data_IF_535709246530
#
_entry.id   IF_535709246530
#
_cell.length_a   1.000
_cell.length_b   1.000
_cell.length_c   1.000
_cell.angle_alpha   90.00
_cell.angle_beta   90.00
_cell.angle_gamma   90.00
#
_symmetry.space_group_name_H-M   'P 1'
#
loop_
_entity.id
_entity.type
_entity.pdbx_description
1 polymer ?
#
# COMPACT_ATOMS: atom_id res chain seq x y z
N UNK A 1 0.30 -10.56 25.91
CA UNK A 1 -1.13 -10.37 24.87
C UNK A 1 -0.98 -9.42 23.52
N UNK A 2 -0.23 -8.23 24.14
CA UNK A 2 -0.50 -7.47 23.38
C UNK A 2 0.76 -7.32 21.88
N UNK A 3 2.09 -7.87 22.13
CA UNK A 3 2.63 -8.20 21.73
C UNK A 3 2.40 -9.37 20.38
N UNK A 4 1.46 -10.15 20.55
CA UNK A 4 0.76 -11.05 19.67
C UNK A 4 0.06 -10.97 18.53
N UNK A 5 -1.04 -10.29 19.06
CA UNK A 5 -1.84 -9.54 18.17
C UNK A 5 -0.95 -8.43 17.10
N UNK A 6 0.17 -7.65 17.31
CA UNK A 6 0.83 -6.93 16.41
C UNK A 6 1.22 -7.50 15.95
N UNK A 7 2.11 -8.71 16.08
CA UNK A 7 2.63 -10.10 15.11
C UNK A 7 1.74 -10.01 13.83
N UNK A 8 0.34 -10.63 14.11
CA UNK A 8 -0.38 -11.35 12.82
C UNK A 8 -1.30 -9.54 11.96
N UNK A 9 -1.40 -8.88 13.22
CA UNK A 9 -1.63 -7.52 12.16
C UNK A 9 -0.42 -6.97 11.36
N UNK A 10 0.83 -7.31 11.84
CA UNK A 10 2.20 -7.16 10.95
C UNK A 10 2.01 -8.04 9.60
N UNK A 11 1.69 -9.41 9.87
CA UNK A 11 1.59 -10.15 9.16
C UNK A 11 0.64 -10.44 7.85
N UNK A 12 -0.55 -9.73 7.86
CA UNK A 12 -1.26 -9.53 7.15
C UNK A 12 -0.56 -7.96 6.37
N UNK A 13 -0.13 -7.05 6.93
CA UNK A 13 0.49 -6.21 5.81
C UNK A 13 2.33 -6.43 5.07
N UNK A 14 2.91 -7.61 5.42
CA UNK A 14 4.04 -7.93 5.08
C UNK A 14 3.36 -8.75 3.91
N UNK A 15 2.52 -9.71 4.10
CA UNK A 15 1.95 -10.81 3.15
C UNK A 15 1.20 -10.01 1.90
N UNK A 16 0.43 -8.67 2.16
CA UNK A 16 0.20 -7.77 1.26
C UNK A 16 1.36 -7.16 0.60
N UNK A 17 2.12 -6.70 1.30
CA UNK A 17 2.96 -6.04 0.51
C UNK A 17 4.08 -6.97 -0.39
N UNK A 18 3.97 -8.42 -0.03
CA UNK A 18 4.89 -9.33 -0.91
C UNK A 18 4.08 -9.09 -2.37
N UNK A 19 3.06 -9.43 -2.62
CA UNK A 19 2.65 -8.91 -3.35
C UNK A 19 2.16 -8.28 -4.36
N UNK A 20 1.71 -7.23 -3.50
CA UNK A 20 1.46 -5.49 -4.17
C UNK A 20 2.93 -4.68 -4.65
N UNK A 21 4.11 -5.24 -4.11
CA UNK A 21 5.39 -4.50 -4.65
C UNK A 21 5.74 -4.72 -5.77
N UNK A 22 5.08 -6.26 -6.29
CA UNK A 22 5.79 -7.07 -7.64
C UNK A 22 4.64 -6.39 -8.48
N UNK A 23 3.78 -6.14 -8.27
CA UNK A 23 2.61 -5.83 -9.21
C UNK A 23 2.64 -4.21 -9.44
N UNK A 24 3.14 -3.27 -8.23
CA UNK A 24 3.56 -1.98 -8.87
C UNK A 24 4.60 -2.00 -9.80
N UNK A 25 5.58 -2.52 -9.72
CA UNK A 25 6.82 -2.55 -10.78
C UNK A 25 7.03 -3.32 -12.00
N UNK A 26 5.87 -4.19 -11.98
CA UNK A 26 5.70 -5.02 -13.20
C UNK A 26 4.18 -4.86 -13.79
N UNK A 27 3.42 -4.40 -13.46
CA UNK A 27 2.16 -4.73 -14.60
C UNK A 27 2.51 -3.95 -15.81
N UNK A 28 3.10 -2.42 -15.40
CA UNK A 28 2.77 -2.00 -16.71
C UNK A 28 4.05 -2.41 -17.72
N UNK A 29 5.07 -3.01 -17.33
CA UNK A 29 6.33 -3.52 -17.85
C UNK A 29 5.69 -4.99 -18.76
N UNK A 30 4.80 -5.45 -17.95
CA UNK A 30 4.56 -6.74 -18.35
C UNK A 30 3.32 -6.48 -20.11
N UNK A 31 2.53 -5.28 -19.58
CA UNK A 31 1.51 -4.72 -20.40
C UNK A 31 2.30 -4.44 -21.73
N UNK A 32 3.17 -3.70 -21.69
CA UNK A 32 3.92 -2.91 -22.51
C UNK A 32 5.02 -3.23 -23.05
N UNK A 33 5.81 -4.09 -22.74
CA UNK A 33 6.68 -4.92 -23.19
C UNK A 33 6.43 -6.17 -23.48
N UNK A 34 6.04 -7.70 -22.73
CA UNK A 34 5.51 -8.47 -22.91
C UNK A 34 4.23 -8.62 -24.07
N UNK A 35 2.93 -7.83 -23.91
CA UNK A 35 1.46 -7.92 -24.47
C UNK A 35 1.79 -6.90 -25.26
N UNK A 36 2.73 -6.30 -25.51
CA UNK A 36 3.00 -5.14 -26.47
C UNK A 36 1.18 -4.33 -26.91
N UNK A 37 0.77 -3.67 -25.30
CA UNK A 37 -0.53 -3.15 -25.44
C UNK A 37 -0.31 -1.81 -26.63
N UNK A 38 -0.90 -1.16 -26.98
CA UNK A 38 -1.11 -0.15 -28.35
C UNK A 38 -1.88 0.71 -27.21
N UNK A 39 -1.17 2.21 -27.61
CA UNK A 39 -0.85 3.07 -26.75
C UNK A 39 -2.57 3.64 -26.61
N UNK A 40 -3.12 3.95 -27.09
CA UNK A 40 -4.63 4.24 -27.20
C UNK A 40 -5.39 2.98 -26.15
N UNK A 41 -5.09 1.79 -25.97
CA UNK A 41 -5.86 0.73 -25.43
C UNK A 41 -4.71 1.33 -23.75
N UNK A 42 -3.89 1.34 -23.72
CA UNK A 42 -3.58 1.67 -22.37
C UNK A 42 -3.77 3.02 -21.53
N UNK A 43 -4.42 4.13 -22.69
CA UNK A 43 -4.67 4.96 -21.78
C UNK A 43 -5.84 5.36 -21.20
N UNK A 44 -7.24 4.51 -22.39
CA UNK A 44 -8.13 4.13 -21.60
C UNK A 44 -8.59 3.34 -20.88
N UNK A 45 -7.68 2.30 -20.58
CA UNK A 45 -8.02 1.69 -19.28
C UNK A 45 -7.16 2.51 -18.07
N UNK A 46 -6.34 3.57 -18.18
CA UNK A 46 -5.80 4.17 -16.74
C UNK A 46 -6.79 4.84 -16.45
N UNK A 47 -7.28 5.50 -17.50
CA UNK A 47 -8.51 6.19 -17.41
C UNK A 47 -9.85 6.13 -16.52
N UNK A 48 -10.36 5.01 -17.14
CA UNK A 48 -11.30 4.49 -16.72
C UNK A 48 -10.47 3.71 -15.31
N UNK A 49 -9.77 3.51 -15.00
CA UNK A 49 -8.87 3.01 -13.21
C UNK A 49 -8.86 4.09 -12.50
N UNK A 50 -8.07 5.57 -13.24
CA UNK A 50 -8.13 6.40 -12.11
C UNK A 50 -9.53 7.32 -11.39
N UNK A 51 -10.75 7.03 -12.73
CA UNK A 51 -11.86 7.32 -12.10
C UNK A 51 -12.65 6.36 -10.93
N UNK A 52 -12.34 5.01 -11.12
CA UNK A 52 -13.12 3.63 -10.33
C UNK A 52 -11.86 3.47 -9.14
N UNK A 53 -11.11 4.06 -9.48
CA UNK A 53 -9.97 3.92 -8.09
C UNK A 53 -10.16 5.20 -6.88
N UNK A 54 -10.56 6.65 -7.45
CA UNK A 54 -10.75 8.08 -6.70
C UNK A 54 -12.77 7.46 -6.32
N UNK A 55 -13.34 6.40 -7.11
CA UNK A 55 -14.54 6.32 -6.36
C UNK A 55 -14.61 4.95 -5.44
N UNK A 56 -13.79 3.62 -5.55
CA UNK A 56 -13.96 2.45 -4.79
C UNK A 56 -13.54 2.41 -3.56
N UNK A 57 -12.62 3.64 -2.60
CA UNK A 57 -12.47 3.60 -1.65
C UNK A 57 -13.77 3.84 -0.73
N UNK A 58 -14.29 5.51 -0.85
CA UNK A 58 -15.66 5.72 -0.39
C UNK A 58 -16.60 5.11 -0.86
N UNK A 59 -16.95 4.47 -1.51
CA UNK A 59 -17.42 3.13 -1.70
C UNK A 59 -17.58 1.61 -0.90
N UNK A 60 -16.50 1.13 -1.07
CA UNK A 60 -16.47 0.05 -0.11
C UNK A 60 -16.08 0.34 1.70
N UNK A 61 -15.78 1.64 1.93
CA UNK A 61 -16.07 2.18 2.88
C UNK A 61 -16.96 2.59 3.74
N UNK A 62 -18.08 3.13 2.94
CA UNK A 62 -19.49 2.37 2.86
C UNK A 62 -20.30 1.52 2.84
N UNK A 63 -20.10 0.68 2.38
CA UNK A 63 -20.74 -1.05 2.21
C UNK A 63 -20.05 -1.37 3.15
N UNK A 64 -19.07 -1.34 4.12
CA UNK A 64 -18.32 -2.13 4.72
C UNK A 64 -18.77 -1.78 6.06
N UNK A 65 -19.41 -0.25 6.36
CA UNK A 65 -20.00 0.42 7.87
C UNK A 65 -21.30 0.60 8.12
N UNK A 66 -21.77 0.62 6.66
CA UNK A 66 -23.40 0.61 6.44
C UNK A 66 -24.20 0.11 7.15
N UNK A 67 -23.54 -1.43 7.51
CA UNK A 67 -24.61 -2.64 8.26
C UNK A 67 -24.12 -2.57 9.80
N UNK A 68 -23.26 -1.70 9.59
CA UNK A 68 -22.84 -1.18 11.26
C UNK A 68 -23.74 0.06 11.80
N UNK A 69 -24.06 0.51 11.02
CA UNK A 69 -25.32 2.16 11.19
C UNK A 69 -26.53 1.11 11.64
N UNK A 70 -27.23 0.00 11.15
CA UNK A 70 -28.60 -0.27 11.39
C UNK A 70 -28.84 -1.75 12.56
N UNK A 71 -27.42 -1.56 12.99
CA UNK A 71 -27.68 -2.93 13.90
C UNK A 71 -27.61 -2.48 15.52
N UNK A 72 -28.21 -2.59 16.24
CA UNK A 72 -28.44 -2.39 17.62
C UNK A 72 -27.42 -3.12 18.53
N UNK A 73 -27.08 -4.45 18.24
CA UNK A 73 -26.09 -5.50 19.16
C UNK A 73 -25.20 -5.22 18.74
N UNK A 74 -24.64 -5.69 19.71
CA UNK A 74 -22.48 -5.52 20.23
C UNK A 74 -21.98 -6.46 19.47
N UNK A 75 -22.59 -6.79 17.91
CA UNK A 75 -21.69 -7.48 17.05
C UNK A 75 -20.19 -6.75 17.15
N UNK A 76 -19.43 -7.47 17.72
CA UNK A 76 -17.72 -7.55 17.55
C UNK A 76 -17.74 -6.76 16.13
N UNK A 77 -17.49 -5.78 16.51
CA UNK A 77 -17.05 -4.78 14.61
C UNK A 77 -15.57 -5.30 14.41
N UNK A 78 -14.78 -6.22 15.44
CA UNK A 78 -13.45 -6.88 15.40
C UNK A 78 -13.55 -7.71 14.03
N UNK A 79 -14.51 -8.84 14.76
CA UNK A 79 -14.61 -10.09 14.20
C UNK A 79 -15.36 -9.70 12.59
N UNK A 80 -16.22 -8.63 12.44
CA UNK A 80 -16.47 -8.32 11.31
C UNK A 80 -15.68 -8.27 10.41
N UNK A 81 -14.82 -7.05 10.34
CA UNK A 81 -13.68 -7.00 9.91
C UNK A 81 -12.33 -7.84 9.68
N UNK A 82 -12.17 -8.72 10.66
CA UNK A 82 -11.71 -10.35 10.30
C UNK A 82 -12.17 -11.33 9.48
N UNK A 83 -13.64 -11.13 9.50
CA UNK A 83 -14.39 -12.31 8.60
C UNK A 83 -14.57 -11.41 7.07
N UNK A 84 -14.50 -10.12 7.33
CA UNK A 84 -14.33 -9.47 5.51
C UNK A 84 -12.64 -9.51 5.09
N UNK A 85 -11.88 -9.27 6.21
CA UNK A 85 -10.66 -9.35 5.42
C UNK A 85 -10.23 -11.32 5.52
N UNK A 86 -10.66 -11.96 5.99
CA UNK A 86 -10.74 -13.63 5.73
C UNK A 86 -11.00 -13.67 4.49
N UNK A 87 -12.06 -12.82 3.47
CA UNK A 87 -12.56 -13.09 2.69
C UNK A 87 -11.83 -12.67 1.34
N UNK A 88 -11.36 -11.37 1.76
CA UNK A 88 -10.73 -10.08 0.89
C UNK A 88 -9.46 -10.94 0.68
N UNK A 89 -8.43 -11.14 0.96
CA UNK A 89 -7.39 -11.72 0.77
C UNK A 89 -6.98 -12.35 -0.06
N UNK A 90 -7.77 -14.25 0.05
CA UNK A 90 -7.92 -14.69 -0.94
C UNK A 90 -8.02 -14.02 -2.49
N UNK A 91 -8.97 -13.25 -2.29
CA UNK A 91 -9.36 -12.54 -3.62
C UNK A 91 -8.22 -11.73 -4.65
N UNK A 92 -7.49 -11.11 -3.29
CA UNK A 92 -6.82 -10.74 -3.32
C UNK A 92 -5.48 -10.86 -4.21
N UNK A 93 -5.21 -11.90 -3.58
CA UNK A 93 -3.93 -13.30 -4.54
C UNK A 93 -4.41 -13.67 -5.32
N UNK A 94 -5.72 -13.76 -5.60
CA UNK A 94 -6.55 -14.47 -6.80
C UNK A 94 -6.68 -13.16 -8.37
N UNK A 95 -6.75 -12.23 -7.56
CA UNK A 95 -6.77 -11.14 -8.99
C UNK A 95 -5.36 -10.33 -9.23
N UNK A 96 -4.32 -10.68 -8.09
CA UNK A 96 -2.56 -10.23 -8.86
C UNK A 96 -2.25 -11.14 -9.93
N UNK A 97 -2.61 -12.44 -9.77
CA UNK A 97 -2.43 -13.61 -10.74
C UNK A 97 -3.21 -13.64 -12.13
N UNK A 98 -4.37 -12.62 -11.79
CA UNK A 98 -4.59 -12.34 -13.72
C UNK A 98 -3.55 -11.26 -14.41
N UNK A 99 -2.97 -10.71 -14.26
CA UNK A 99 -2.18 -10.09 -14.69
C UNK A 99 -0.54 -11.14 -15.16
N UNK A 100 -0.50 -12.04 -14.76
CA UNK A 100 0.53 -12.87 -15.58
C UNK A 100 0.24 -13.78 -16.80
N UNK A 101 -0.35 -13.87 -17.02
CA UNK A 101 -1.21 -14.86 -18.16
C UNK A 101 -1.62 -13.69 -19.34
N UNK A 102 -1.81 -13.96 -20.56
CA UNK A 102 -2.55 -13.36 -22.09
C UNK A 102 -3.62 -14.00 -21.61
N UNK A 103 -4.78 -12.68 -21.71
CA UNK A 103 -5.99 -13.59 -22.66
C UNK A 103 -6.44 -13.22 -24.22
N UNK A 104 -7.34 -13.81 -24.33
CA UNK A 104 -8.14 -13.96 -25.69
C UNK A 104 -8.88 -13.37 -25.72
N UNK A 105 -8.22 -11.78 -25.16
CA UNK A 105 -9.23 -10.77 -25.68
C UNK A 105 -8.82 -9.38 -25.64
N UNK A 106 -9.24 -8.46 -26.27
CA UNK A 106 -8.58 -7.27 -26.53
C UNK A 106 -7.74 -6.43 -24.78
N UNK A 107 -6.04 -6.70 -25.15
CA UNK A 107 -5.43 -5.91 -24.29
C UNK A 107 -5.85 -5.51 -23.42
N UNK A 108 -6.30 -3.95 -23.79
CA UNK A 108 -6.91 -3.08 -23.27
C UNK A 108 -7.69 -3.55 -22.18
N UNK A 109 -8.85 -4.24 -22.49
CA UNK A 109 -10.09 -4.64 -21.75
C UNK A 109 -9.24 -5.73 -20.66
N UNK A 110 -8.89 -6.61 -20.55
CA UNK A 110 -7.66 -7.51 -19.88
C UNK A 110 -6.87 -6.19 -18.69
N UNK A 111 -6.38 -5.11 -19.30
CA UNK A 111 -5.39 -4.63 -18.22
C UNK A 111 -6.55 -3.69 -17.30
N UNK A 112 -7.60 -3.56 -17.74
CA UNK A 112 -8.61 -2.44 -17.17
C UNK A 112 -9.43 -3.03 -15.91
N UNK A 113 -10.01 -4.17 -16.53
CA UNK A 113 -10.17 -5.60 -15.89
C UNK A 113 -9.37 -6.10 -14.47
N UNK A 114 -7.85 -6.28 -14.78
CA UNK A 114 -7.43 -6.48 -14.11
C UNK A 114 -6.56 -5.32 -12.54
N UNK A 115 -6.53 -4.29 -13.23
CA UNK A 115 -6.31 -3.30 -12.51
C UNK A 115 -8.03 -2.60 -11.63
N UNK A 116 -9.22 -2.65 -12.16
CA UNK A 116 -10.14 -2.62 -11.50
C UNK A 116 -9.98 -3.68 -10.43
N UNK A 117 -10.25 -4.98 -10.76
CA UNK A 117 -10.66 -5.87 -10.04
C UNK A 117 -9.19 -6.32 -9.12
N UNK A 118 -8.02 -5.78 -9.36
CA UNK A 118 -6.93 -5.79 -8.33
C UNK A 118 -7.12 -4.82 -7.07
N UNK A 119 -7.23 -3.65 -7.59
CA UNK A 119 -7.61 -2.44 -6.60
C UNK A 119 -8.54 -2.52 -6.02
N UNK A 120 -9.75 -3.24 -6.48
CA UNK A 120 -11.29 -3.07 -5.84
C UNK A 120 -10.44 -4.22 -4.07
N UNK A 121 -10.19 -5.11 -4.56
CA UNK A 121 -9.44 -6.27 -3.09
C UNK A 121 -9.03 -5.76 -2.48
N UNK A 122 -7.89 -4.79 -2.74
CA UNK A 122 -6.48 -4.16 -2.08
C UNK A 122 -7.36 -3.26 -1.74
N UNK A 123 -7.94 -2.56 -2.04
CA UNK A 123 -9.15 -1.66 -0.85
C UNK A 123 -10.01 -2.09 -0.37
N UNK A 124 -10.20 -3.09 -0.39
CA UNK A 124 -11.38 -3.77 0.96
C UNK A 124 -10.24 -4.16 1.68
N UNK A 125 -9.09 -4.82 1.64
CA UNK A 125 -7.74 -5.29 2.60
C UNK A 125 -7.43 -4.31 3.39
N UNK A 126 -6.97 -3.12 2.53
CA UNK A 126 -6.53 -2.09 3.29
C UNK A 126 -7.55 -1.02 4.30
N UNK A 127 -8.49 -0.71 3.57
CA UNK A 127 -9.58 -0.37 4.62
C UNK A 127 -9.93 -1.26 6.07
N UNK A 128 -10.01 -2.33 5.67
CA UNK A 128 -10.26 -3.43 6.90
C UNK A 128 -9.42 -3.99 7.72
N UNK A 129 -7.79 -3.83 6.99
CA UNK A 129 -6.70 -3.55 7.97
C UNK A 129 -6.64 -2.22 8.66
N UNK A 130 -6.85 -1.24 8.50
CA UNK A 130 -6.49 0.50 8.73
C UNK A 130 -7.42 0.65 10.02
N UNK A 131 -8.31 0.17 9.77
CA UNK A 131 -10.13 0.22 10.20
C UNK A 131 -9.60 -0.50 11.68
N UNK A 132 -9.09 -1.97 11.55
CA UNK A 132 -8.89 -2.77 12.57
C UNK A 132 -8.13 -1.54 13.58
N UNK A 133 -6.92 -1.45 13.27
CA UNK A 133 -6.12 -0.51 13.91
C UNK A 133 -7.11 0.91 15.17
N UNK A 134 -8.06 1.27 14.79
CA UNK A 134 -8.59 2.11 15.25
C UNK A 134 -9.85 1.43 15.93
N UNK A 135 -10.26 -0.08 15.76
CA UNK A 135 -11.28 -0.70 15.90
C UNK A 135 -10.89 -1.64 17.48
N UNK A 136 -9.40 -2.03 17.40
CA UNK A 136 -8.67 -2.86 18.67
C UNK A 136 -8.42 -2.29 19.53
N UNK A 137 -7.49 -1.00 19.85
CA UNK A 137 -7.11 -0.27 20.72
C UNK A 137 -7.57 1.34 20.49
N UNK A 138 -7.95 2.05 22.01
CA UNK A 138 -8.40 3.52 21.88
C UNK A 138 -7.07 4.32 22.18
N UNK A 139 -6.37 3.35 22.83
CA UNK A 139 -5.04 4.00 23.85
C UNK A 139 -4.14 4.30 22.21
N UNK A 140 -3.61 5.66 22.70
CA UNK A 140 -2.43 5.94 21.25
C UNK A 140 -1.04 4.87 21.67
N UNK A 141 -0.53 4.96 22.94
CA UNK A 141 1.09 4.03 22.57
C UNK A 141 0.62 2.49 22.35
N UNK A 142 -0.66 1.72 22.08
CA UNK A 142 -1.16 0.32 21.73
C UNK A 142 -1.18 0.53 20.11
N UNK A 143 -2.04 1.63 19.74
CA UNK A 143 -1.91 1.46 18.22
C UNK A 143 -0.62 2.38 17.43
N UNK A 144 0.38 2.91 18.43
CA UNK A 144 1.87 2.94 17.68
C UNK A 144 2.09 1.62 17.82
N UNK A 145 2.27 0.60 18.99
CA UNK A 145 3.25 -0.32 18.73
C UNK A 145 2.39 -1.66 17.36
N UNK A 146 1.24 -1.28 17.49
CA UNK A 146 0.60 -2.41 16.63
C UNK A 146 1.12 -1.86 14.80
N UNK A 147 1.01 -0.26 14.25
CA UNK A 147 1.54 0.04 13.85
C UNK A 147 2.86 0.33 13.23
N UNK A 148 3.73 0.05 14.09
CA UNK A 148 5.10 -0.80 14.52
C UNK A 148 5.50 -1.87 13.74
N UNK A 149 4.85 -3.12 14.08
CA UNK A 149 4.36 -3.81 13.75
C UNK A 149 3.95 -4.30 12.39
N UNK A 150 3.07 -3.86 11.99
CA UNK A 150 2.56 -3.62 10.47
C UNK A 150 3.40 -2.44 9.38
N UNK A 151 4.58 -1.30 9.88
CA UNK A 151 5.88 -1.26 9.06
C UNK A 151 6.75 -1.98 9.12
N UNK A 152 7.01 -2.88 9.98
CA UNK A 152 8.54 -4.12 9.89
C UNK A 152 7.76 -4.80 8.53
N UNK A 153 6.25 -5.56 9.00
CA UNK A 153 5.86 -6.63 8.06
C UNK A 153 6.12 -5.77 6.59
N UNK A 154 5.56 -5.01 6.10
CA UNK A 154 5.38 -4.08 5.21
C UNK A 154 6.87 -3.83 4.00
N UNK A 155 7.98 -3.57 5.45
CA UNK A 155 9.37 -3.51 4.87
C UNK A 155 9.72 -4.82 4.74
N UNK A 156 9.37 -6.15 5.42
CA UNK A 156 10.30 -7.48 4.83
C UNK A 156 9.37 -7.82 4.14
N UNK A 157 8.12 -7.25 3.67
CA UNK A 157 7.17 -7.72 2.35
C UNK A 157 8.05 -7.29 1.07
N UNK A 158 8.49 -6.17 1.39
CA UNK A 158 8.96 -5.82 0.04
C UNK A 158 10.52 -6.31 -0.59
N UNK A 159 11.11 -6.92 0.15
CA UNK A 159 12.38 -7.70 -0.14
C UNK A 159 11.50 -8.56 -1.60
N UNK A 160 10.71 -8.84 -1.36
CA UNK A 160 10.53 -9.54 -2.67
C UNK A 160 10.42 -8.84 -4.45
N UNK A 161 10.38 -7.51 -3.99
CA UNK A 161 10.88 -6.97 -5.40
C UNK A 161 12.31 -7.52 -6.08
N UNK A 162 13.27 -7.18 -4.71
CA UNK A 162 14.78 -7.78 -5.21
C UNK A 162 14.68 -8.87 -5.91
N UNK A 163 14.02 -9.92 -5.37
CA UNK A 163 13.77 -11.18 -5.34
C UNK A 163 13.51 -11.20 -6.84
N UNK A 164 12.26 -10.96 -7.25
CA UNK A 164 11.85 -10.95 -8.78
C UNK A 164 12.45 -10.46 -9.74
N UNK A 165 13.74 -9.51 -9.44
CA UNK A 165 14.32 -9.14 -10.41
C UNK A 165 15.12 -10.45 -11.07
N UNK A 166 16.26 -11.21 -9.76
CA UNK A 166 16.27 -12.31 -10.36
C UNK A 166 15.49 -13.46 -11.35
N UNK A 167 14.02 -13.36 -11.44
CA UNK A 167 13.95 -14.34 -11.97
C UNK A 167 13.24 -13.75 -13.35
N UNK A 168 12.76 -12.26 -13.38
CA UNK A 168 12.52 -11.12 -14.40
C UNK A 168 12.76 -11.87 -15.64
N UNK A 169 14.15 -12.36 -16.12
CA UNK A 169 15.06 -12.36 -17.42
C UNK A 169 13.81 -13.64 -18.38
N UNK A 170 13.08 -14.88 -17.14
CA UNK A 170 12.71 -15.52 -18.40
C UNK A 170 11.08 -15.63 -17.56
N UNK A 171 10.35 -15.43 -18.58
CA UNK A 171 8.94 -14.89 -18.19
C UNK A 171 8.00 -16.64 -18.03
N UNK A 172 8.48 -17.44 -18.01
CA UNK A 172 8.14 -18.95 -17.44
C UNK A 172 8.50 -19.08 -15.89
N UNK A 173 9.84 -18.83 -15.04
CA UNK A 173 10.91 -18.60 -14.31
C UNK A 173 9.75 -17.42 -13.15
N UNK A 174 9.29 -16.38 -14.09
CA UNK A 174 9.03 -15.13 -13.35
C UNK A 174 7.33 -15.35 -13.22
N UNK A 175 6.79 -16.00 -13.96
CA UNK A 175 5.35 -16.49 -13.50
C UNK A 175 5.26 -17.42 -12.41
N UNK A 176 6.17 -18.38 -12.70
CA UNK A 176 6.11 -19.71 -11.66
C UNK A 176 6.93 -18.79 -10.26
N UNK A 177 7.35 -18.31 -10.32
CA UNK A 177 7.70 -16.75 -8.90
C UNK A 177 6.49 -16.18 -8.80
N UNK A 178 6.01 -15.78 -9.79
CA UNK A 178 4.44 -14.84 -9.41
C UNK A 178 3.39 -15.57 -8.71
N UNK A 179 3.45 -17.08 -9.35
CA UNK A 179 2.89 -18.27 -8.43
C UNK A 179 2.78 -18.29 -7.15
N UNK A 180 4.32 -18.49 -6.61
CA UNK A 180 4.51 -19.04 -5.47
C UNK A 180 4.67 -18.15 -4.48
N UNK A 181 4.76 -16.69 -4.83
CA UNK A 181 4.62 -15.35 -3.74
C UNK A 181 2.85 -15.17 -3.66
N UNK A 182 2.09 -15.33 -4.69
CA UNK A 182 0.89 -15.49 -4.43
C UNK A 182 0.09 -16.54 -3.39
N UNK A 183 0.68 -17.69 -3.78
CA UNK A 183 0.34 -19.01 -2.64
C UNK A 183 0.83 -18.61 -1.56
N UNK A 184 2.19 -18.22 -1.12
CA UNK A 184 2.61 -17.98 0.66
C UNK A 184 1.77 -16.86 0.57
N UNK A 185 1.48 -15.38 -0.10
CA UNK A 185 0.23 -14.77 0.50
C UNK A 185 -1.21 -15.05 1.04
N UNK A 186 -1.61 -16.00 0.29
CA UNK A 186 -2.81 -16.50 0.44
C UNK A 186 -2.45 -17.33 1.77
N UNK A 187 -1.76 -18.51 1.75
CA UNK A 187 -1.71 -19.14 3.22
C UNK A 187 -1.21 -18.68 4.00
N UNK A 188 -0.36 -17.50 3.81
CA UNK A 188 -0.34 -16.98 5.14
C UNK A 188 -1.04 -16.05 5.87
N UNK A 189 -1.81 -15.05 4.90
CA UNK A 189 -2.62 -13.90 5.55
C UNK A 189 -3.52 -14.56 5.95
N UNK A 190 -4.23 -15.65 5.50
CA UNK A 190 -5.23 -16.49 5.74
C UNK A 190 -4.80 -17.08 7.06
N UNK A 191 -3.76 -17.53 7.27
CA UNK A 191 -3.40 -18.46 8.49
C UNK A 191 -2.67 -16.91 9.59
N UNK A 192 -2.64 -16.28 9.09
CA UNK A 192 -2.51 -14.76 10.32
C UNK A 192 -3.87 -14.17 10.96
N UNK A 193 -4.76 -14.28 9.66
CA UNK A 193 -6.41 -14.21 10.38
C UNK A 193 -7.13 -15.36 10.90
N UNK A 194 -6.59 -16.53 10.68
CA UNK A 194 -7.41 -17.43 11.71
C UNK A 194 -6.67 -18.04 12.93
N UNK A 195 -5.40 -17.55 12.79
CA UNK A 195 -4.69 -17.60 14.35
C UNK A 195 -4.60 -16.53 15.46
N UNK A 196 -5.32 -15.73 14.63
CA UNK A 196 -5.55 -14.10 14.99
C UNK A 196 -7.03 -14.41 16.02
N UNK A 197 -7.51 -15.26 14.97
CA UNK A 197 -9.12 -15.94 15.75
C UNK A 197 -8.89 -17.31 16.80
N UNK A 198 -7.91 -18.11 16.79
CA UNK A 198 -7.72 -19.31 17.49
C UNK A 198 -6.89 -19.66 18.57
N UNK A 199 -5.42 -19.02 18.33
CA UNK A 199 -4.57 -19.03 19.93
C UNK A 199 -3.22 -18.19 19.66
N UNK A 200 -2.97 -17.71 20.93
CA UNK A 200 -1.63 -17.32 21.07
C UNK A 200 -0.05 -17.11 20.85
N UNK A 201 0.14 -18.14 20.70
CA UNK A 201 1.52 -19.27 20.76
C UNK A 201 2.27 -19.82 19.81
N UNK A 202 2.12 -18.83 18.39
CA UNK A 202 3.15 -19.67 17.50
C UNK A 202 4.08 -18.70 17.44
N UNK A 203 5.15 -18.65 18.65
CA UNK A 203 6.47 -17.93 18.49
C UNK A 203 7.46 -18.77 17.96
N UNK A 204 7.45 -20.10 17.61
CA UNK A 204 8.84 -21.42 17.37
C UNK A 204 9.14 -21.11 16.01
N UNK A 205 8.52 -20.82 14.88
CA UNK A 205 9.04 -20.63 13.71
C UNK A 205 9.41 -19.62 12.99
N UNK A 206 9.17 -18.51 14.16
CA UNK A 206 10.14 -17.29 13.63
C UNK A 206 11.88 -17.18 13.68
N UNK A 207 12.13 -17.68 14.46
CA UNK A 207 13.84 -17.74 14.97
C UNK A 207 14.33 -18.38 13.78
N UNK A 208 14.05 -19.68 13.34
CA UNK A 208 14.42 -20.23 12.22
C UNK A 208 14.87 -19.46 10.87
N UNK A 209 14.02 -18.82 10.41
CA UNK A 209 13.72 -18.01 9.59
C UNK A 209 14.92 -16.37 9.65
N UNK A 210 15.24 -16.11 10.54
CA UNK A 210 16.00 -14.76 10.92
C UNK A 210 17.06 -15.19 10.92
N UNK A 211 17.68 -16.61 11.04
CA UNK A 211 19.01 -16.82 11.21
C UNK A 211 19.48 -17.42 9.67
N UNK A 212 18.54 -18.06 8.78
CA UNK A 212 18.41 -18.05 7.52
C UNK A 212 19.21 -17.04 6.86
N UNK A 213 18.73 -15.86 7.24
CA UNK A 213 18.86 -14.34 6.36
C UNK A 213 20.03 -13.89 6.36
N UNK A 214 20.52 -14.53 7.73
CA UNK A 214 22.08 -13.61 8.22
C UNK A 214 23.02 -14.38 7.64
N UNK A 215 22.92 -15.50 6.98
CA UNK A 215 24.14 -16.44 6.02
C UNK A 215 24.23 -16.60 4.84
N UNK A 216 23.46 -15.79 4.28
CA UNK A 216 23.33 -15.46 2.44
C UNK A 216 23.78 -14.29 2.03
N UNK A 217 24.07 -13.48 2.63
CA UNK A 217 24.31 -11.83 2.08
C UNK A 217 25.98 -11.44 2.91
N UNK A 218 26.78 -12.03 1.83
CA UNK A 218 28.01 -11.47 1.77
C UNK A 218 28.50 -10.39 0.90
N UNK A 219 29.65 -9.60 1.03
CA UNK A 219 29.30 -8.04 0.79
C UNK A 219 30.13 -7.87 -0.69
N UNK A 220 29.87 -6.98 -1.64
CA UNK A 220 30.96 -5.92 -2.25
C UNK A 220 29.70 -5.10 -3.28
N UNK A 221 29.85 -4.13 -3.54
CA UNK A 221 28.66 -2.67 -3.94
C UNK A 221 28.58 -2.70 -5.28
N UNK A 222 28.07 -1.65 -6.15
CA UNK A 222 27.74 -0.52 -5.31
C UNK A 222 26.33 -0.06 -5.61
N UNK A 223 25.26 -0.95 -6.12
CA UNK A 223 23.75 -0.91 -6.25
C UNK A 223 22.96 -0.52 -4.65
N UNK A 224 23.67 -0.89 -3.85
CA UNK A 224 23.51 -1.02 -2.01
C UNK A 224 23.16 0.50 -1.99
N UNK A 225 23.98 1.89 -2.25
CA UNK A 225 23.60 2.76 -1.33
C UNK A 225 22.41 3.44 -2.36
N UNK A 226 21.86 3.13 -3.10
CA UNK A 226 20.90 3.69 -3.97
C UNK A 226 19.86 2.44 -3.53
N UNK A 227 20.09 1.24 -3.29
CA UNK A 227 19.42 0.68 -2.45
C UNK A 227 18.60 1.18 -1.06
N UNK A 228 19.62 1.42 -0.29
CA UNK A 228 19.43 2.11 0.76
C UNK A 228 18.60 2.80 1.13
N UNK A 229 18.80 4.19 -0.06
CA UNK A 229 18.68 5.19 0.24
C UNK A 229 17.32 5.18 -0.71
N UNK A 230 16.71 4.33 -1.53
CA UNK A 230 15.36 4.41 -2.02
C UNK A 230 14.49 3.31 -1.26
N UNK A 231 15.34 2.43 -0.13
CA UNK A 231 14.38 1.83 1.09
C UNK A 231 14.04 2.64 2.06
N UNK A 232 15.09 3.59 1.84
CA UNK A 232 14.63 4.52 3.52
C UNK A 232 13.61 5.12 3.00
N UNK A 233 13.91 5.99 1.63
CA UNK A 233 12.91 7.02 1.23
C UNK A 233 11.47 6.49 1.12
N UNK A 234 11.51 5.21 0.62
CA UNK A 234 10.69 4.20 0.67
C UNK A 234 10.01 4.26 2.21
N UNK A 235 10.68 3.60 3.40
CA UNK A 235 10.53 3.22 4.81
C UNK A 235 9.81 4.33 5.46
N UNK A 236 10.35 5.84 5.14
CA UNK A 236 10.06 7.28 5.55
C UNK A 236 8.49 7.69 4.91
N UNK A 237 8.22 7.28 3.80
CA UNK A 237 7.27 7.61 2.84
C UNK A 237 5.88 6.97 3.44
N UNK A 238 6.64 5.53 3.62
CA UNK A 238 5.37 4.39 3.72
C UNK A 238 5.28 4.31 5.75
N UNK A 239 5.94 4.81 5.94
CA UNK A 239 6.14 5.18 7.46
C UNK A 239 5.27 6.17 8.12
N UNK A 240 5.17 7.68 7.10
CA UNK A 240 5.00 8.59 7.02
C UNK A 240 3.20 8.30 6.68
N UNK A 241 2.64 7.45 5.88
CA UNK A 241 1.28 7.01 5.62
C UNK A 241 0.84 6.19 6.35
N UNK A 242 1.91 5.37 7.41
CA UNK A 242 1.22 4.20 8.52
C UNK A 242 0.97 5.07 9.74
N UNK A 243 1.60 6.62 9.87
CA UNK A 243 1.57 7.55 11.05
C UNK A 243 0.04 8.56 10.59
N UNK A 244 -0.50 8.44 9.42
CA UNK A 244 -1.91 9.48 8.95
C UNK A 244 -2.57 8.29 9.36
N UNK A 245 -2.35 6.92 9.28
CA UNK A 245 -3.17 5.90 10.07
C UNK A 245 -3.63 6.15 11.17
N UNK A 246 -3.10 6.66 12.26
CA UNK A 246 -3.03 7.11 13.84
C UNK A 246 -3.70 8.27 13.62
N UNK A 247 -3.48 9.03 13.12
CA UNK A 247 -4.41 10.53 12.86
C UNK A 247 -5.84 10.72 12.31
N UNK A 248 -5.59 9.39 11.44
CA UNK A 248 -7.21 9.53 11.14
C UNK A 248 -8.24 8.31 12.29
N UNK A 249 -7.17 7.35 12.62
CA UNK A 249 -8.03 6.35 13.47
C UNK A 249 -8.55 7.45 15.14
N UNK A 250 -7.62 8.87 15.54
CA UNK A 250 -8.10 9.62 16.28
C UNK A 250 -9.14 11.03 15.81
N UNK A 251 -8.96 10.75 14.67
CA UNK A 251 -10.12 11.48 14.06
C UNK A 251 -11.59 10.93 14.25
N UNK A 252 -11.72 9.51 13.74
CA UNK A 252 -13.00 8.64 14.09
C UNK A 252 -13.14 8.35 15.50
N UNK A 253 -12.23 8.81 16.34
CA UNK A 253 -12.62 8.67 18.05
C UNK A 253 -13.42 9.92 18.19
N UNK A 254 -12.53 11.19 17.16
CA UNK A 254 -13.56 12.39 17.77
C UNK A 254 -14.78 12.53 16.86
N UNK A 255 -15.20 12.09 15.89
CA UNK A 255 -16.20 11.86 15.36
C UNK A 255 -17.17 11.40 16.05
N UNK A 256 -16.68 10.33 16.21
CA UNK A 256 -17.98 9.43 17.25
C UNK A 256 -18.52 9.98 18.51
N UNK A 257 -17.41 10.72 19.00
CA UNK A 257 -17.61 11.60 20.20
C UNK A 257 -18.84 12.98 20.08
N UNK A 258 -18.11 13.30 18.98
CA UNK A 258 -19.09 14.64 18.69
C UNK A 258 -20.54 14.47 17.87
N UNK A 259 -20.71 13.20 17.32
CA UNK A 259 -21.70 12.83 16.64
C UNK A 259 -22.83 11.85 17.29
N UNK A 260 -21.79 11.66 18.80
CA UNK A 260 -22.88 10.42 19.46
C UNK A 260 -23.39 9.47 18.92
N UNK A 261 -22.20 8.97 18.40
CA UNK A 261 -22.65 7.44 17.55
C UNK A 261 -22.30 6.32 18.15
N UNK A 262 -22.96 5.23 18.23
CA UNK A 262 -23.06 4.01 19.36
C UNK A 262 -21.82 3.10 18.19
N UNK A 263 -21.44 3.35 17.49
CA UNK A 263 -20.85 2.65 16.75
C UNK A 263 -19.85 3.54 15.89
N UNK A 264 -18.30 3.74 15.56
CA UNK A 264 -17.65 4.14 14.90
C UNK A 264 -17.61 3.89 13.73
N UNK A 265 -17.27 4.78 12.18
CA UNK A 265 -17.62 4.73 11.27
C UNK A 265 -16.05 4.69 10.36
N UNK A 266 -14.83 4.19 11.29
CA UNK A 266 -13.61 3.47 11.14
C UNK A 266 -13.79 3.79 9.61
N UNK A 267 -14.13 2.86 8.62
CA UNK A 267 -13.62 2.51 7.12
C UNK A 267 -14.32 3.24 6.35
N UNK A 268 -15.10 4.35 6.25
CA UNK A 268 -15.96 5.49 5.51
C UNK A 268 -14.97 6.42 5.77
N UNK A 269 -14.54 6.84 7.34
CA UNK A 269 -13.33 7.84 7.17
C UNK A 269 -11.84 7.43 6.41
N UNK A 270 -11.77 6.64 6.56
CA UNK A 270 -10.22 6.24 5.67
C UNK A 270 -10.66 6.24 4.42
N UNK A 271 -11.63 5.50 3.98
CA UNK A 271 -12.09 5.73 2.57
C UNK A 271 -12.45 7.37 2.02
N UNK A 272 -12.81 7.74 2.72
CA UNK A 272 -12.98 9.71 2.44
C UNK A 272 -11.78 10.27 2.40
N UNK A 273 -10.96 9.74 3.12
CA UNK A 273 -9.10 10.25 2.95
C UNK A 273 -8.44 9.94 1.90
N UNK A 274 -9.01 8.61 1.23
CA UNK A 274 -8.43 8.34 0.00
C UNK A 274 -8.63 8.95 -1.11
N UNK A 275 -10.31 9.67 -1.16
CA UNK A 275 -10.78 10.88 -1.96
C UNK A 275 -9.37 11.83 -2.73
N UNK A 276 -8.63 12.01 -1.25
CA UNK A 276 -7.60 13.42 -2.04
C UNK A 276 -6.55 12.60 -2.30
N UNK A 277 -6.22 11.73 -1.58
CA UNK A 277 -4.77 10.79 -1.31
C UNK A 277 -4.32 10.54 -3.02
N UNK A 278 -5.30 9.41 -3.20
CA UNK A 278 -4.94 8.46 -4.46
C UNK A 278 -4.83 9.81 -5.83
N UNK A 279 -5.37 10.59 -6.04
CA UNK A 279 -5.24 11.42 -7.19
C UNK A 279 -4.33 12.14 -7.20
N UNK A 280 -3.46 12.79 -5.97
CA UNK A 280 -2.35 13.08 -5.77
C UNK A 280 -0.58 12.09 -5.93
N UNK A 281 -1.06 10.49 -5.99
CA UNK A 281 -0.25 9.73 -5.99
C UNK A 281 -0.71 9.13 -7.75
N UNK A 282 -1.77 9.42 -8.53
CA UNK A 282 -1.79 9.31 -10.06
C UNK A 282 -1.19 10.51 -10.58
N UNK A 283 -0.72 11.78 -10.07
CA UNK A 283 -0.65 13.13 -10.75
C UNK A 283 0.55 12.99 -10.38
N UNK A 284 1.42 12.13 -9.46
CA UNK A 284 2.87 12.41 -9.14
C UNK A 284 3.77 11.92 -10.45
N UNK A 285 3.68 10.93 -10.83
CA UNK A 285 4.45 10.49 -12.05
C UNK A 285 4.14 11.16 -13.32
N UNK A 286 3.17 12.13 -13.44
CA UNK A 286 2.93 12.92 -14.38
C UNK A 286 3.60 14.41 -14.13
N UNK A 287 3.48 14.82 -13.06
CA UNK A 287 4.12 15.77 -12.85
C UNK A 287 5.72 15.40 -12.28
N UNK A 288 6.41 14.37 -12.00
CA UNK A 288 7.84 14.26 -11.90
C UNK A 288 8.07 14.23 -13.21
N UNK A 289 7.96 13.24 -14.63
CA UNK A 289 8.16 13.38 -15.96
C UNK A 289 8.26 15.02 -16.47
N UNK A 290 7.34 15.84 -15.88
CA UNK A 290 7.08 16.82 -16.56
C UNK A 290 8.03 18.04 -16.21
N UNK A 291 7.98 17.33 -14.64
CA UNK A 291 9.49 18.42 -14.04
C UNK A 291 10.85 18.40 -14.83
N UNK A 292 10.95 16.77 -15.06
CA UNK A 292 12.26 16.26 -15.51
C UNK A 292 12.17 16.54 -16.67
N UNK A 293 11.38 16.98 -17.48
CA UNK A 293 11.47 17.43 -19.37
C UNK A 293 11.68 19.12 -19.34
N UNK A 294 11.51 19.57 -17.99
CA UNK A 294 11.40 20.87 -17.82
C UNK A 294 12.92 21.16 -17.56
N UNK A 295 13.34 20.53 -16.36
CA UNK A 295 14.87 20.83 -16.17
C UNK A 295 16.11 19.94 -17.16
N UNK A 296 15.81 19.27 -18.20
CA UNK A 296 16.49 18.36 -19.04
C UNK A 296 16.60 18.95 -20.50
N UNK A 297 15.47 19.89 -20.28
CA UNK A 297 14.99 20.56 -21.66
C UNK A 297 14.41 19.87 -23.32
N UNK A 298 14.28 18.64 -22.96
CA UNK A 298 13.95 17.69 -23.41
C UNK A 298 12.74 16.99 -22.86
N UNK A 299 11.79 16.56 -23.83
CA UNK A 299 11.11 15.50 -23.03
C UNK A 299 11.07 13.95 -23.67
N UNK A 300 10.96 13.55 -22.75
CA UNK A 300 11.83 11.98 -22.62
C UNK A 300 10.64 11.29 -24.14
N UNK A 301 9.56 11.97 -23.77
CA UNK A 301 8.44 11.36 -24.94
C UNK A 301 8.31 12.26 -26.27
N UNK A 302 9.27 13.47 -26.85
CA UNK A 302 9.61 13.67 -28.01
C UNK A 302 10.33 13.14 -28.97
N UNK A 303 11.45 12.15 -28.35
CA UNK A 303 12.48 11.10 -28.91
C UNK A 303 11.82 9.89 -29.12
N UNK A 304 11.18 9.62 -29.07
CA UNK A 304 9.99 7.76 -29.29
C UNK A 304 9.40 8.04 -30.41
N UNK A 305 9.97 8.10 -31.96
CA UNK A 305 9.46 7.83 -32.88
C UNK A 305 9.02 6.38 -32.84
N UNK A 306 9.74 5.31 -32.12
CA UNK A 306 9.64 4.43 -32.40
C UNK A 306 9.27 3.17 -30.82
N UNK A 307 7.65 3.07 -30.60
CA UNK A 307 7.01 2.01 -29.91
C UNK A 307 7.65 1.27 -28.59
N UNK A 308 8.89 2.31 -27.88
CA UNK A 308 9.41 1.57 -27.15
C UNK A 308 9.99 2.51 -25.80
N UNK A 309 9.40 1.96 -24.62
CA UNK A 309 9.99 3.05 -23.47
C UNK A 309 11.49 2.52 -23.05
N UNK A 310 12.08 1.75 -23.65
CA UNK A 310 13.60 1.87 -23.61
C UNK A 310 14.43 2.96 -24.20
N UNK A 311 14.38 3.74 -22.84
CA UNK A 311 15.65 4.57 -23.74
C UNK A 311 17.19 3.85 -23.86
N UNK A 312 17.82 3.76 -24.98
CA UNK A 312 18.34 3.24 -24.76
C UNK A 312 19.92 4.34 -24.63
N UNK A 313 20.47 4.03 -22.80
CA UNK A 313 21.07 4.88 -22.38
C UNK A 313 22.63 5.19 -23.28
N UNK A 314 22.95 3.57 -23.98
CA UNK A 314 24.15 3.52 -24.84
C UNK A 314 24.18 4.48 -25.66
N UNK A 315 23.36 5.05 -26.19
CA UNK A 315 23.13 6.62 -27.62
C UNK A 315 22.78 7.94 -27.45
N UNK A 316 22.43 8.22 -26.14
CA UNK A 316 22.61 9.05 -25.50
C UNK A 316 23.93 9.85 -25.56
N UNK A 317 23.91 10.87 -26.39
CA UNK A 317 25.51 12.19 -25.72
C UNK A 317 25.57 11.98 -24.52
N UNK A 318 26.87 11.70 -23.59
CA UNK A 318 27.32 11.81 -22.47
C UNK A 318 26.64 13.31 -21.71
N UNK A 319 27.06 14.24 -22.56
CA UNK A 319 26.00 15.33 -22.02
C UNK A 319 24.79 15.11 -21.86
N UNK A 320 24.08 14.51 -22.52
CA UNK A 320 22.73 14.71 -22.59
C UNK A 320 22.33 13.76 -20.50
N UNK A 321 23.11 12.60 -20.83
CA UNK A 321 23.06 11.52 -19.77
C UNK A 321 23.26 11.98 -18.26
N UNK A 322 24.23 12.90 -18.56
CA UNK A 322 24.94 13.88 -17.57
C UNK A 322 23.74 15.02 -16.44
N UNK A 323 22.98 15.36 -17.95
CA UNK A 323 22.23 16.25 -17.52
C UNK A 323 20.86 15.76 -16.73
N UNK A 324 20.48 14.41 -17.60
CA UNK A 324 19.52 13.54 -17.32
C UNK A 324 19.42 13.18 -15.93
N UNK A 325 20.95 12.61 -14.82
CA UNK A 325 21.52 12.20 -13.78
C UNK A 325 21.35 13.30 -12.97
N UNK A 326 21.52 14.76 -13.16
CA UNK A 326 21.43 15.65 -12.30
C UNK A 326 20.31 16.27 -11.99
N UNK A 327 19.65 16.36 -13.15
CA UNK A 327 17.62 16.54 -13.39
C UNK A 327 16.90 15.02 -12.16
N UNK A 328 17.15 14.38 -12.51
CA UNK A 328 16.65 12.63 -11.22
C UNK A 328 17.63 12.96 -10.16
N UNK A 329 18.53 13.36 -9.65
CA UNK A 329 18.98 13.97 -7.92
C UNK A 329 18.29 14.79 -7.78
N UNK A 330 18.18 16.51 -8.84
CA UNK A 330 17.44 17.46 -7.79
C UNK A 330 15.92 17.00 -7.64
N UNK A 331 15.22 16.31 -8.65
CA UNK A 331 13.89 15.99 -8.24
C UNK A 331 13.69 15.18 -6.63
N UNK A 332 14.62 13.91 -6.74
CA UNK A 332 14.75 13.01 -5.76
C UNK A 332 15.09 14.06 -4.43
N UNK A 333 15.86 15.53 -4.66
CA UNK A 333 16.46 16.05 -2.90
C UNK A 333 15.18 16.71 -3.12
N UNK A 334 14.78 17.43 -3.85
CA UNK A 334 13.80 19.02 -3.74
C UNK A 334 12.28 18.41 -3.50
N UNK A 335 12.16 17.46 -4.22
CA UNK A 335 10.59 16.98 -3.82
C UNK A 335 10.21 16.66 -2.85
N UNK A 336 10.62 15.87 -2.12
CA UNK A 336 10.77 15.99 -0.33
C UNK A 336 10.88 16.74 -0.01
N UNK A 337 11.79 17.56 0.22
CA UNK A 337 11.68 19.04 0.57
C UNK A 337 10.33 19.98 0.83
N UNK A 338 9.95 20.44 -0.47
CA UNK A 338 8.88 20.84 -1.00
C UNK A 338 7.35 20.35 -0.40
N UNK A 339 7.40 19.30 -0.87
CA UNK A 339 6.64 18.73 0.12
C UNK A 339 6.40 18.30 1.51
N UNK A 340 7.35 18.12 2.36
CA UNK A 340 7.68 18.49 3.74
C UNK A 340 7.38 19.73 4.13
N UNK A 341 7.71 20.61 3.70
CA UNK A 341 7.75 22.20 4.11
C UNK A 341 6.31 22.39 3.88
N UNK A 342 5.42 21.93 3.06
CA UNK A 342 4.11 22.09 2.74
C UNK A 342 3.13 21.66 4.04
N UNK A 343 3.66 20.04 3.84
CA UNK A 343 3.18 19.48 4.80
C UNK A 343 3.19 20.07 6.40
N UNK A 344 4.19 20.36 6.64
CA UNK A 344 5.00 20.93 8.26
C UNK A 344 3.56 22.17 7.91
N UNK A 345 3.29 23.11 7.34
CA UNK A 345 2.59 24.67 6.96
C UNK A 345 1.75 24.14 7.80
N UNK A 346 0.67 23.21 6.93
CA UNK A 346 -0.48 22.39 6.82
C UNK A 346 -1.01 22.41 8.14
N UNK A 347 0.13 21.15 8.58
CA UNK A 347 0.23 20.66 9.98
C UNK A 347 0.34 21.69 11.24
N UNK A 348 0.75 23.13 11.29
CA UNK A 348 0.56 23.93 12.00
C UNK A 348 -0.64 24.25 12.65
N UNK A 349 -2.05 23.76 12.00
CA UNK A 349 -3.11 24.38 11.95
C UNK A 349 -3.91 23.06 12.37
N UNK A 350 -3.28 22.00 13.12
CA UNK A 350 -3.83 20.67 13.34
C UNK A 350 -3.95 20.80 14.87
N UNK A 351 -5.38 21.05 15.35
CA UNK A 351 -5.52 20.81 16.68
C UNK A 351 -5.99 20.06 17.11
N UNK A 352 -6.08 18.60 16.72
CA UNK A 352 -6.20 17.53 17.54
C UNK A 352 -5.08 16.85 18.13
N UNK A 353 -4.90 17.89 19.14
CA UNK A 353 -3.75 17.37 20.15
C UNK A 353 -3.26 17.68 21.52
N UNK A 354 -3.04 17.12 22.09
CA UNK A 354 -2.45 17.05 23.61
C UNK A 354 -4.08 17.25 24.88
N UNK A 355 -4.59 18.27 24.84
CA UNK A 355 -5.68 18.88 25.66
C UNK A 355 -6.92 18.15 25.31
N UNK A 356 -7.17 18.38 23.66
CA UNK A 356 -8.17 18.29 23.16
C UNK A 356 -8.50 16.54 23.12
N UNK A 357 -6.77 15.99 22.89
CA UNK A 357 -6.82 14.60 22.56
C UNK A 357 -7.56 13.88 23.39
N UNK A 358 -6.88 14.08 24.56
CA UNK A 358 -7.05 13.42 26.30
C UNK A 358 -9.02 13.86 26.69
N UNK A 359 -9.55 14.28 26.21
CA UNK A 359 -10.65 14.37 26.59
C UNK A 359 -11.54 13.60 25.34
N UNK A 360 -11.30 13.93 24.32
CA UNK A 360 -12.26 12.39 23.50
C UNK A 360 -11.63 11.29 23.64
N UNK A 361 -10.50 11.14 23.88
CA UNK A 361 -10.28 9.66 25.08
C UNK A 361 -10.70 9.24 26.26
N UNK A 362 -10.50 9.99 27.14
CA UNK A 362 -11.71 10.08 28.30
C UNK A 362 -13.12 9.35 27.79
N UNK A 363 -13.81 10.38 27.17
CA UNK A 363 -15.32 10.20 26.85
C UNK A 363 -15.52 9.03 26.17
N UNK A 364 -14.68 8.46 25.35
CA UNK A 364 -14.73 7.19 24.01
C UNK A 364 -14.46 6.17 25.65
N UNK A 365 -13.45 6.21 26.30
CA UNK A 365 -13.30 5.57 27.12
C UNK A 365 -14.47 4.94 28.00
N UNK A 366 -15.14 5.87 28.62
CA UNK A 366 -16.60 5.84 29.15
C UNK A 366 -17.44 5.76 28.79
N UNK A 367 -17.06 5.63 27.54
CA UNK A 367 -18.99 5.24 27.04
C UNK A 367 -18.65 3.91 25.91
N UNK A 368 -17.54 3.51 26.07
CA UNK A 368 -17.55 2.03 26.37
C UNK A 368 -18.17 1.25 27.27
N UNK A 369 -18.90 0.76 27.53
CA UNK A 369 -19.76 -0.03 28.31
C UNK A 369 -18.81 -1.51 28.32
N UNK A 370 -18.57 -1.97 29.88
CA UNK A 370 -17.78 -2.71 30.31
C UNK A 370 -18.23 -4.07 29.45
N UNK A 371 -17.06 -4.80 28.75
CA UNK A 371 -17.06 -5.84 27.91
C UNK A 371 -16.52 -6.89 29.40
N UNK A 372 -17.67 -7.53 29.51
CA UNK A 372 -17.57 -8.73 30.83
C UNK A 372 -17.74 -9.74 29.82
#
# INVERSE_FOLDING_TARGET
MATNIGVYYGGIAFFTSLVHNVFLLYHVQMFVSVYKIQKYSFWIAEIVFLFWNSVNDPLFGWISDKGLLNTSSSIDIVDRRLSALQKAVPLLAGSFLLFWFEWPIWTGAQLMFCLCTYDSFLTVVDLQHSSLLADLEVSSEKRTKLNTYSAIGSAAGSVSVFLSHIFWSDLKSFRIFCLFIAVISLLGSSWCVTEFRRNRNLLWVKVLFAILMFFFVGPNGSYVIIGIFIATNRMFTEGTCKLLGLIISDLVDEDTVIQNRKQPVSALVYGTAALLAKPGQTLAPLIGLSLLGFLTGNDIFSQVDNHSLKLDATLLPQALHDAFKDAAFKLLVLVPILCGGIQLLVWKNFNLHTSRLKWVKSLRHNSTYTVV
#
